data_IF_579500356880
#
_entry.id   IF_579500356880
#
_cell.length_a   1.000
_cell.length_b   1.000
_cell.length_c   1.000
_cell.angle_alpha   90.00
_cell.angle_beta   90.00
_cell.angle_gamma   90.00
#
_symmetry.space_group_name_H-M   'P 1'
#
loop_
_entity.id
_entity.type
_entity.pdbx_description
1 polymer ?
#
# COMPACT_ATOMS: atom_id res chain seq x y z
N UNK A 1 -36.34 -60.17 -22.57
CA UNK A 1 -37.35 -58.27 -23.08
C UNK A 1 -37.04 -57.73 -21.56
N UNK A 2 -35.53 -56.74 -21.55
CA UNK A 2 -35.52 -56.08 -20.20
C UNK A 2 -36.16 -54.56 -20.36
N UNK A 3 -37.30 -54.58 -19.43
CA UNK A 3 -37.84 -52.96 -19.36
C UNK A 3 -36.86 -52.10 -18.99
N UNK A 4 -36.82 -50.93 -20.37
CA UNK A 4 -35.75 -49.80 -19.75
C UNK A 4 -36.65 -48.83 -19.49
N UNK A 5 -36.74 -48.43 -18.12
CA UNK A 5 -37.24 -47.38 -17.35
C UNK A 5 -36.47 -46.68 -17.43
N UNK A 6 -37.05 -45.06 -18.20
CA UNK A 6 -36.29 -43.83 -18.35
C UNK A 6 -36.83 -42.99 -17.36
N UNK A 7 -35.85 -42.81 -16.38
CA UNK A 7 -36.33 -41.73 -15.11
C UNK A 7 -36.30 -40.34 -16.35
N UNK A 8 -37.02 -39.53 -15.98
CA UNK A 8 -37.41 -38.16 -16.33
C UNK A 8 -37.10 -36.94 -15.20
N UNK A 9 -35.58 -37.07 -15.00
CA UNK A 9 -35.10 -35.92 -13.98
C UNK A 9 -35.26 -34.92 -14.48
N UNK A 10 -36.25 -34.39 -13.91
CA UNK A 10 -36.55 -32.86 -14.12
C UNK A 10 -35.66 -31.79 -13.69
N UNK A 11 -34.36 -31.18 -13.92
CA UNK A 11 -33.65 -30.15 -13.77
C UNK A 11 -34.75 -29.03 -13.29
N UNK A 12 -35.34 -29.03 -12.11
CA UNK A 12 -35.54 -27.63 -11.18
C UNK A 12 -34.12 -27.04 -11.43
N UNK A 13 -34.23 -26.01 -12.10
CA UNK A 13 -33.06 -24.82 -12.20
C UNK A 13 -34.09 -23.78 -11.00
N UNK A 14 -33.46 -23.58 -10.02
CA UNK A 14 -33.67 -22.51 -8.90
C UNK A 14 -33.13 -21.37 -9.84
N UNK A 15 -34.42 -20.57 -10.50
CA UNK A 15 -34.42 -19.23 -10.98
C UNK A 15 -34.04 -18.50 -9.41
N UNK A 16 -32.92 -18.46 -9.05
CA UNK A 16 -32.31 -17.62 -8.32
C UNK A 16 -33.25 -15.55 -8.55
N UNK A 17 -34.34 -15.83 -7.74
CA UNK A 17 -34.67 -14.26 -7.66
C UNK A 17 -33.95 -13.90 -7.00
N UNK A 18 -33.32 -12.49 -7.60
CA UNK A 18 -32.22 -11.61 -7.49
C UNK A 18 -33.02 -10.69 -6.57
N UNK A 19 -33.42 -11.22 -5.37
CA UNK A 19 -34.00 -10.18 -4.25
C UNK A 19 -32.80 -9.33 -4.25
N UNK A 20 -33.20 -8.13 -4.92
CA UNK A 20 -32.79 -6.63 -4.77
C UNK A 20 -31.98 -6.32 -3.35
N UNK A 21 -30.96 -6.88 -2.57
CA UNK A 21 -30.19 -6.76 -1.68
C UNK A 21 -29.92 -5.26 -0.89
N UNK A 22 -30.65 -5.03 -0.28
CA UNK A 22 -29.97 -3.47 0.15
C UNK A 22 -28.88 -3.70 1.03
N UNK A 23 -28.07 -3.00 0.55
CA UNK A 23 -26.83 -3.30 1.13
C UNK A 23 -26.79 -2.21 2.81
N UNK A 24 -26.82 -2.98 3.68
CA UNK A 24 -26.40 -1.61 4.58
C UNK A 24 -24.51 -1.45 4.46
N UNK A 25 -24.32 -0.21 5.08
CA UNK A 25 -22.92 0.78 5.35
C UNK A 25 -22.22 -0.72 6.14
N UNK A 26 -22.24 -1.35 6.82
CA UNK A 26 -21.07 -2.88 7.74
C UNK A 26 -21.36 -3.68 6.59
N UNK A 27 -22.25 -4.06 5.55
CA UNK A 27 -21.93 -4.78 4.52
C UNK A 27 -20.87 -4.54 3.38
N UNK A 28 -21.26 -2.86 3.27
CA UNK A 28 -20.26 -2.53 2.08
C UNK A 28 -18.83 -2.31 2.70
N UNK A 29 -18.38 -2.12 4.49
CA UNK A 29 -17.24 -1.99 4.63
C UNK A 29 -16.41 -3.62 4.63
N UNK A 30 -17.08 -4.49 4.99
CA UNK A 30 -16.96 -5.88 5.00
C UNK A 30 -16.40 -6.54 3.55
N UNK A 31 -17.38 -5.83 2.81
CA UNK A 31 -16.97 -6.31 1.50
C UNK A 31 -15.69 -5.54 1.28
N UNK A 32 -15.54 -4.21 0.63
CA UNK A 32 -14.54 -3.57 0.78
C UNK A 32 -13.19 -4.13 1.48
N UNK A 33 -13.20 -4.49 2.91
CA UNK A 33 -12.19 -5.12 2.85
C UNK A 33 -11.37 -5.98 2.35
N UNK A 34 -12.91 -7.54 1.91
CA UNK A 34 -12.51 -8.35 1.49
C UNK A 34 -12.10 -8.71 -0.16
N UNK A 35 -12.63 -7.38 -0.62
CA UNK A 35 -12.15 -7.99 -2.25
C UNK A 35 -12.01 -6.52 -2.98
N UNK A 36 -11.43 -5.12 -2.17
CA UNK A 36 -10.66 -3.86 -2.85
C UNK A 36 -9.73 -4.32 -3.17
N UNK A 37 -8.78 -3.59 -3.94
CA UNK A 37 -7.86 -4.00 -4.86
C UNK A 37 -6.47 -3.61 -3.74
N UNK A 38 -6.62 -2.28 -3.37
CA UNK A 38 -6.11 -1.56 -2.57
C UNK A 38 -5.86 -2.41 -1.37
N UNK A 39 -6.73 -2.74 -0.57
CA UNK A 39 -6.70 -3.85 0.54
C UNK A 39 -5.58 -5.00 0.17
N UNK A 40 -5.98 -5.60 -0.95
CA UNK A 40 -5.37 -7.02 -1.04
C UNK A 40 -4.02 -6.69 -1.38
N UNK A 41 -3.58 -5.67 -2.25
CA UNK A 41 -2.22 -5.27 -2.15
C UNK A 41 -1.68 -4.62 -1.04
N UNK A 42 -1.88 -4.19 -0.07
CA UNK A 42 -1.36 -3.92 1.01
C UNK A 42 -1.35 -5.78 1.96
N UNK A 43 -1.84 -6.40 1.92
CA UNK A 43 -1.93 -7.79 2.39
C UNK A 43 -0.35 -8.29 1.63
N UNK A 44 -0.10 -8.42 0.32
CA UNK A 44 0.89 -8.88 -0.37
C UNK A 44 1.97 -7.99 -0.21
N UNK A 45 1.95 -6.47 0.10
CA UNK A 45 3.12 -6.26 0.83
C UNK A 45 3.30 -6.61 2.26
N UNK A 46 2.43 -6.96 3.42
CA UNK A 46 2.66 -7.66 4.47
C UNK A 46 3.77 -9.07 4.34
N UNK A 47 3.07 -9.55 2.72
CA UNK A 47 3.32 -10.92 2.84
C UNK A 47 5.18 -10.73 1.87
N UNK A 48 4.95 -9.71 1.07
CA UNK A 48 6.93 -9.27 0.61
C UNK A 48 7.50 -9.67 2.05
N UNK A 49 7.11 -8.46 3.17
CA UNK A 49 8.01 -7.64 3.86
C UNK A 49 8.36 -9.41 4.54
N UNK A 50 7.65 -9.92 5.26
CA UNK A 50 7.68 -11.62 5.88
C UNK A 50 8.91 -12.53 5.57
N UNK A 51 8.38 -12.62 3.82
CA UNK A 51 9.57 -13.02 3.19
C UNK A 51 11.31 -12.95 3.05
N UNK A 52 10.74 -11.29 3.54
CA UNK A 52 12.36 -10.04 2.74
C UNK A 52 12.86 -10.84 4.59
N UNK A 53 12.22 -10.43 6.01
CA UNK A 53 12.58 -10.64 7.29
C UNK A 53 13.00 -12.38 7.16
N UNK A 54 12.21 -13.66 6.61
CA UNK A 54 12.82 -14.59 6.76
C UNK A 54 14.20 -14.95 5.64
N UNK A 55 14.62 -14.07 4.59
CA UNK A 55 15.45 -14.08 3.89
C UNK A 55 16.80 -13.15 4.84
N UNK A 56 16.51 -12.20 5.20
CA UNK A 56 17.44 -11.97 6.34
C UNK A 56 17.78 -13.17 7.18
N UNK A 57 17.17 -14.02 7.83
CA UNK A 57 16.86 -14.94 8.83
C UNK A 57 18.28 -15.91 8.25
N UNK A 58 17.85 -16.59 7.14
CA UNK A 58 18.99 -17.04 6.43
C UNK A 58 20.49 -16.55 6.50
N UNK A 59 20.66 -15.42 6.66
CA UNK A 59 22.39 -14.95 6.94
C UNK A 59 22.69 -15.48 8.35
N UNK A 60 21.72 -16.04 8.84
CA UNK A 60 22.74 -16.82 10.40
C UNK A 60 23.34 -17.91 9.82
N UNK A 61 22.51 -18.55 8.90
CA UNK A 61 23.27 -20.05 8.78
C UNK A 61 24.14 -20.21 7.33
N UNK A 62 25.24 -21.34 7.39
CA UNK A 62 25.80 -21.88 6.39
C UNK A 62 25.16 -21.25 4.78
N UNK A 63 26.04 -20.51 4.24
CA UNK A 63 25.65 -20.65 2.27
C UNK A 63 26.67 -22.03 1.61
N UNK A 64 25.82 -22.67 0.99
CA UNK A 64 26.63 -23.71 0.44
C UNK A 64 26.07 -23.45 -1.00
N UNK A 65 27.53 -22.96 -1.45
CA UNK A 65 27.38 -22.88 -2.95
C UNK A 65 28.34 -23.45 -4.10
N UNK A 66 27.84 -24.03 -5.55
CA UNK A 66 28.50 -25.26 -5.92
C UNK A 66 29.45 -24.41 -7.43
N UNK A 67 30.18 -24.47 -7.50
CA UNK A 67 31.19 -23.74 -8.69
C UNK A 67 31.44 -25.07 -9.62
N UNK A 68 31.23 -24.25 -11.03
CA UNK A 68 31.99 -25.12 -11.94
C UNK A 68 32.50 -24.25 -12.98
N UNK A 69 34.08 -24.63 -13.21
CA UNK A 69 34.57 -23.75 -14.46
C UNK A 69 35.22 -24.85 -15.61
N UNK A 70 35.08 -24.23 -16.89
CA UNK A 70 35.61 -25.15 -18.27
C UNK A 70 36.64 -24.02 -18.94
N UNK A 71 37.43 -24.49 -18.95
CA UNK A 71 38.56 -23.71 -19.91
C UNK A 71 39.04 -24.63 -21.27
N UNK A 72 38.96 -24.14 -22.29
CA UNK A 72 39.78 -24.75 -23.52
C UNK A 72 41.13 -23.59 -23.54
N UNK A 73 42.21 -23.55 -24.04
CA UNK A 73 43.14 -23.16 -24.62
C UNK A 73 43.98 -24.15 -25.42
N UNK A 74 44.63 -23.54 -26.37
CA UNK A 74 45.11 -24.08 -27.18
C UNK A 74 46.64 -23.23 -26.65
N UNK A 75 47.32 -22.92 -25.37
CA UNK A 75 47.99 -22.66 -24.88
C UNK A 75 49.59 -23.56 -24.96
N UNK A 76 50.36 -23.59 -25.26
CA UNK A 76 51.36 -24.87 -24.90
C UNK A 76 53.10 -23.61 -25.41
N UNK A 77 53.76 -24.45 -24.07
CA UNK A 77 55.23 -23.70 -24.34
C UNK A 77 56.05 -24.80 -23.50
N UNK A 78 57.37 -24.08 -23.64
CA UNK A 78 58.34 -24.81 -22.98
C UNK A 78 59.77 -24.06 -22.19
N UNK A 79 59.82 -24.55 -21.08
CA UNK A 79 61.30 -23.90 -20.41
C UNK A 79 62.04 -25.13 -20.39
N UNK A 80 62.93 -24.93 -21.31
CA UNK A 80 64.47 -25.55 -21.00
C UNK A 80 65.72 -25.44 -20.73
N UNK A 81 66.19 -26.08 -19.37
CA UNK A 81 67.77 -25.57 -19.22
C UNK A 81 68.67 -26.81 -19.97
N UNK A 82 69.07 -26.09 -20.46
CA UNK A 82 70.38 -26.69 -21.80
C UNK A 82 71.41 -27.79 -20.92
N UNK A 83 71.14 -29.25 -21.37
CA UNK A 83 72.67 -29.76 -20.60
C UNK A 83 73.87 -29.19 -21.16
N UNK A 84 74.62 -29.96 -20.09
CA UNK A 84 76.34 -28.89 -19.79
C UNK A 84 76.88 -30.02 -19.09
N UNK A 85 78.32 -29.43 -19.03
CA UNK A 85 79.53 -30.28 -17.96
C UNK A 85 79.16 -29.25 -17.00
N UNK A 86 78.77 -30.15 -15.72
CA UNK A 86 78.79 -29.82 -14.61
C UNK A 86 80.66 -30.32 -13.44
N UNK A 87 80.83 -29.05 -12.82
CA UNK A 87 82.52 -29.28 -12.23
C UNK A 87 81.68 -30.72 -10.77
N UNK A 88 82.27 -31.53 -10.97
CA UNK A 88 82.23 -32.65 -9.57
C UNK A 88 83.02 -31.85 -8.48
N UNK A 89 82.06 -31.14 -7.65
CA UNK A 89 82.88 -30.84 -6.80
C UNK A 89 82.54 -31.98 -5.17
N UNK A 90 83.00 -31.77 -4.56
CA UNK A 90 83.57 -32.56 -3.17
C UNK A 90 84.09 -31.49 -2.35
N UNK A 91 83.64 -32.10 -0.98
CA UNK A 91 83.68 -31.30 0.65
C UNK A 91 84.93 -31.93 0.96
N UNK A 92 85.96 -31.38 1.23
CA UNK A 92 87.14 -31.46 2.35
C UNK A 92 86.95 -31.83 3.39
N UNK A 93 87.82 -32.38 4.43
CA UNK A 93 87.52 -33.00 6.34
C UNK A 93 87.62 -31.81 6.60
N UNK A 94 87.16 -30.83 6.14
CA UNK A 94 87.21 -28.99 6.51
C UNK A 94 85.74 -28.69 6.46
N UNK A 95 85.27 -29.34 4.94
CA UNK A 95 83.66 -28.92 4.79
C UNK A 95 84.10 -27.73 3.38
N UNK A 96 84.78 -27.72 3.26
CA UNK A 96 85.04 -26.34 2.03
C UNK A 96 85.18 -27.53 0.63
N UNK A 97 84.53 -26.74 -0.46
CA UNK A 97 84.16 -26.85 -1.69
C UNK A 97 85.89 -27.00 -2.54
N UNK A 98 85.94 -28.08 -2.82
CA UNK A 98 86.70 -28.58 -3.58
C UNK A 98 86.66 -28.88 -5.02
N UNK A 99 86.74 -28.36 -5.70
CA UNK A 99 86.82 -28.68 -7.37
C UNK A 99 87.53 -30.05 -7.40
N UNK A 100 87.24 -30.97 -8.17
CA UNK A 100 87.54 -32.24 -8.77
C UNK A 100 88.47 -32.24 -10.02
N UNK A 101 88.36 -31.62 -10.34
CA UNK A 101 88.78 -31.62 -12.00
C UNK A 101 88.23 -32.45 -12.91
N UNK A 102 87.07 -33.20 -12.23
CA UNK A 102 86.34 -34.28 -13.00
C UNK A 102 84.75 -33.46 -13.54
N UNK A 103 84.35 -33.50 -14.66
CA UNK A 103 82.94 -32.91 -15.32
C UNK A 103 82.32 -34.17 -14.88
N UNK A 104 80.59 -33.92 -14.73
CA UNK A 104 79.56 -34.86 -14.95
C UNK A 104 79.03 -34.28 -15.88
N UNK A 105 78.13 -34.98 -17.27
CA UNK A 105 77.16 -34.67 -17.56
C UNK A 105 75.84 -34.11 -16.95
N UNK A 106 75.74 -33.22 -17.10
CA UNK A 106 73.83 -32.69 -16.40
C UNK A 106 72.94 -32.43 -17.97
N UNK A 107 72.48 -34.18 -18.01
CA UNK A 107 71.36 -33.91 -18.91
C UNK A 107 70.20 -32.82 -19.13
N UNK A 108 69.85 -31.49 -19.97
CA UNK A 108 69.10 -30.70 -19.77
C UNK A 108 67.67 -31.29 -19.27
N UNK A 109 66.77 -30.65 -18.46
CA UNK A 109 65.76 -30.72 -18.39
C UNK A 109 64.75 -29.86 -19.66
N UNK A 110 63.83 -30.22 -20.14
CA UNK A 110 63.05 -29.51 -20.87
C UNK A 110 61.67 -29.91 -20.06
N UNK A 111 60.93 -28.76 -19.78
CA UNK A 111 59.25 -29.02 -19.29
C UNK A 111 58.37 -28.38 -20.03
N UNK A 112 58.01 -29.03 -20.48
CA UNK A 112 56.85 -28.46 -21.86
C UNK A 112 55.48 -28.69 -21.11
N UNK A 113 54.41 -27.66 -21.40
CA UNK A 113 53.60 -27.64 -20.51
C UNK A 113 52.53 -27.07 -21.89
N UNK A 114 51.36 -27.77 -21.85
CA UNK A 114 50.35 -27.93 -22.31
C UNK A 114 48.59 -27.49 -21.25
N UNK A 115 48.03 -26.43 -21.82
CA UNK A 115 46.88 -26.00 -21.35
C UNK A 115 45.86 -27.37 -21.64
N UNK A 116 45.56 -27.78 -22.80
CA UNK A 116 44.58 -28.49 -23.42
C UNK A 116 42.91 -27.78 -22.64
N UNK A 117 41.96 -28.47 -22.27
CA UNK A 117 40.98 -28.86 -21.61
C UNK A 117 41.23 -28.91 -20.24
N UNK A 118 40.82 -27.55 -19.36
CA UNK A 118 41.04 -27.98 -18.21
C UNK A 118 39.55 -27.08 -17.73
N UNK A 119 39.05 -28.74 -16.55
CA UNK A 119 37.81 -27.90 -15.92
C UNK A 119 37.79 -28.58 -14.47
N UNK A 120 37.23 -27.34 -13.49
CA UNK A 120 37.49 -27.00 -11.93
C UNK A 120 36.01 -27.56 -11.85
N UNK A 121 35.52 -27.78 -10.58
CA UNK A 121 34.03 -27.95 -9.92
C UNK A 121 34.39 -28.57 -8.60
N UNK A 122 33.70 -27.58 -7.49
CA UNK A 122 33.63 -28.06 -6.34
C UNK A 122 32.44 -27.22 -5.04
N UNK A 123 32.33 -27.74 -4.35
CA UNK A 123 31.13 -27.32 -3.13
C UNK A 123 32.08 -26.55 -2.52
N UNK A 124 31.31 -25.15 -1.79
CA UNK A 124 31.93 -24.56 -0.94
C UNK A 124 30.94 -23.99 0.31
N UNK A 125 30.91 -24.23 1.57
CA UNK A 125 30.03 -23.70 2.87
C UNK A 125 30.94 -22.62 3.25
N UNK A 126 30.67 -21.63 3.42
CA UNK A 126 30.57 -20.49 3.87
C UNK A 126 29.74 -20.15 5.32
N UNK A 127 30.62 -20.25 6.65
CA UNK A 127 29.24 -19.43 7.64
C UNK A 127 30.31 -18.46 7.89
N UNK A 128 29.52 -16.98 8.15
CA UNK A 128 30.08 -16.37 9.51
C UNK A 128 29.88 -16.09 10.77
N UNK A 129 30.99 -16.06 11.49
CA UNK A 129 31.07 -16.36 13.38
C UNK A 129 30.60 -15.18 13.88
N UNK A 130 31.43 -13.94 13.62
CA UNK A 130 30.98 -12.75 13.59
C UNK A 130 31.38 -11.82 12.97
N UNK A 131 30.23 -10.98 12.71
CA UNK A 131 30.11 -10.12 12.19
C UNK A 131 30.22 -8.63 12.50
N UNK A 132 30.57 -8.28 13.50
CA UNK A 132 30.75 -7.22 14.73
C UNK A 132 29.11 -6.84 14.81
N UNK A 133 28.09 -7.17 15.08
CA UNK A 133 26.69 -7.44 15.04
C UNK A 133 25.65 -6.88 13.67
N UNK A 134 26.64 -7.25 12.45
CA UNK A 134 26.18 -6.57 11.43
C UNK A 134 24.41 -7.48 10.91
N UNK A 135 24.86 -9.08 10.95
CA UNK A 135 23.56 -9.61 10.77
C UNK A 135 22.71 -9.28 11.39
N UNK A 136 22.90 -9.55 12.86
CA UNK A 136 21.74 -9.38 14.08
C UNK A 136 20.86 -7.55 13.87
N UNK A 137 21.83 -6.84 13.40
CA UNK A 137 21.12 -5.50 13.20
C UNK A 137 20.46 -5.15 11.89
N UNK A 138 21.02 -6.39 10.92
CA UNK A 138 19.65 -6.29 9.51
C UNK A 138 18.93 -7.17 9.85
N UNK A 139 19.15 -8.12 10.45
CA UNK A 139 17.71 -8.98 10.91
C UNK A 139 16.79 -8.35 11.37
N UNK A 140 16.94 -7.65 12.66
CA UNK A 140 16.19 -6.78 13.37
C UNK A 140 15.62 -5.38 11.98
N UNK A 141 16.43 -4.93 11.53
CA UNK A 141 15.67 -3.93 10.82
C UNK A 141 14.50 -4.33 10.07
N UNK A 142 14.52 -5.91 9.55
CA UNK A 142 14.30 -6.78 8.76
C UNK A 142 12.39 -6.95 9.38
N UNK A 143 12.86 -7.13 10.79
CA UNK A 143 11.70 -7.87 11.50
C UNK A 143 10.70 -6.57 11.64
N UNK A 144 11.69 -5.17 12.19
CA UNK A 144 10.96 -3.76 12.63
C UNK A 144 10.09 -3.67 10.60
N UNK A 145 10.96 -3.79 9.96
CA UNK A 145 9.87 -3.74 8.09
C UNK A 145 8.71 -4.42 8.33
N UNK A 146 9.01 -5.64 8.72
CA UNK A 146 7.83 -6.43 8.85
C UNK A 146 6.63 -6.08 9.80
N UNK A 147 7.20 -5.49 11.13
CA UNK A 147 5.83 -5.03 11.76
C UNK A 147 5.62 -3.39 10.93
N UNK A 148 6.26 -2.63 10.62
CA UNK A 148 5.70 -1.48 9.63
C UNK A 148 4.72 -1.97 8.44
N UNK A 149 5.06 -3.06 7.98
CA UNK A 149 4.33 -3.19 7.01
C UNK A 149 2.74 -3.56 7.24
N UNK A 150 3.02 -4.63 8.62
CA UNK A 150 1.78 -5.14 9.21
C UNK A 150 0.71 -3.57 9.48
N UNK A 151 1.53 -2.56 10.31
CA UNK A 151 0.72 -1.21 10.34
C UNK A 151 0.19 -0.81 9.61
N UNK A 152 1.26 -0.10 8.23
CA UNK A 152 0.80 -0.11 7.05
C UNK A 152 -0.47 -0.95 6.38
N UNK A 153 -0.83 -2.28 6.67
CA UNK A 153 -1.72 -3.09 6.03
C UNK A 153 -3.26 -2.43 7.03
N UNK A 154 -2.94 -2.17 8.39
CA UNK A 154 -3.92 -1.78 9.39
C UNK A 154 -4.38 -0.76 9.03
N UNK A 155 -3.15 0.96 8.66
CA UNK A 155 -4.00 1.96 8.06
C UNK A 155 -4.39 2.10 6.55
N UNK A 156 -4.53 1.37 5.68
CA UNK A 156 -4.77 0.70 4.21
C UNK A 156 -6.22 0.39 4.69
N UNK A 157 -6.84 -0.55 5.50
CA UNK A 157 -7.43 -0.42 6.01
C UNK A 157 -8.94 0.23 6.68
N UNK A 158 -8.05 0.95 7.74
CA UNK A 158 -8.97 1.80 8.05
C UNK A 158 -9.16 2.98 6.76
N UNK A 159 -8.28 3.36 5.85
CA UNK A 159 -8.13 4.40 4.85
C UNK A 159 -9.47 4.01 3.97
N UNK A 160 -9.28 2.48 3.49
CA UNK A 160 -10.48 1.53 2.58
C UNK A 160 -11.83 1.72 3.53
N UNK A 161 -11.80 1.58 4.71
CA UNK A 161 -13.19 1.78 5.74
C UNK A 161 -13.60 3.30 5.21
N UNK A 162 -12.70 4.28 5.14
CA UNK A 162 -12.97 5.25 5.28
C UNK A 162 -13.87 6.08 4.03
N UNK A 163 -13.20 5.16 2.87
CA UNK A 163 -13.35 5.71 1.27
C UNK A 163 -14.77 5.23 1.26
N UNK A 164 -15.20 4.23 1.74
CA UNK A 164 -16.40 3.03 1.43
C UNK A 164 -17.28 3.96 2.31
N UNK A 165 -17.24 4.83 3.48
CA UNK A 165 -18.37 5.43 4.42
C UNK A 165 -18.69 6.69 3.72
N UNK A 166 -17.47 7.08 2.83
CA UNK A 166 -17.74 8.53 2.08
C UNK A 166 -18.31 8.40 0.79
N UNK A 167 -18.25 7.32 0.24
CA UNK A 167 -18.91 6.88 -1.40
C UNK A 167 -20.35 6.33 -0.75
N UNK A 168 -20.56 5.63 0.30
CA UNK A 168 -22.01 5.55 0.76
C UNK A 168 -23.09 6.51 0.95
N UNK A 169 -22.02 7.28 1.80
CA UNK A 169 -22.92 8.91 2.14
C UNK A 169 -23.15 9.76 0.98
N UNK A 170 -22.04 9.24 -0.45
CA UNK A 170 -22.67 10.53 -1.65
C UNK A 170 -23.61 9.59 -2.21
N UNK A 171 -23.78 8.24 -1.91
CA UNK A 171 -25.09 7.33 -2.42
C UNK A 171 -26.27 8.19 -1.99
N UNK A 172 -26.47 8.13 -0.78
CA UNK A 172 -27.43 8.90 0.25
C UNK A 172 -27.97 10.00 -0.05
N UNK A 173 -26.71 10.78 -0.09
CA UNK A 173 -26.76 12.36 -0.77
C UNK A 173 -27.52 12.35 -1.97
N UNK A 174 -27.20 11.43 -2.91
CA UNK A 174 -27.75 11.78 -4.52
C UNK A 174 -29.10 10.89 -4.41
N UNK A 175 -29.54 9.83 -4.03
CA UNK A 175 -30.91 9.58 -3.55
C UNK A 175 -31.41 11.02 -3.29
N UNK A 176 -31.19 11.86 -1.55
CA UNK A 176 -31.82 12.66 -1.40
C UNK A 176 -32.21 13.40 -2.37
N UNK A 177 -30.88 14.24 -3.12
CA UNK A 177 -30.96 15.16 -4.25
C UNK A 177 -31.85 15.45 -5.23
N UNK A 178 -31.88 13.48 -5.67
CA UNK A 178 -32.52 13.32 -6.51
C UNK A 178 -34.22 13.46 -6.66
N UNK A 179 -34.96 13.07 -5.07
CA UNK A 179 -36.47 13.03 -4.70
C UNK A 179 -36.37 14.28 -4.44
N UNK A 180 -35.73 15.62 -4.05
CA UNK A 180 -35.87 17.30 -4.09
C UNK A 180 -35.67 17.66 -5.39
N UNK A 181 -35.38 17.23 -6.33
CA UNK A 181 -35.68 17.40 -7.75
C UNK A 181 -37.09 16.80 -8.39
N UNK A 182 -37.25 15.80 -7.75
CA UNK A 182 -38.22 15.29 -8.44
C UNK A 182 -39.16 16.21 -7.87
N UNK A 183 -39.56 16.47 -6.56
CA UNK A 183 -40.49 16.77 -5.73
C UNK A 183 -40.55 18.58 -6.36
N UNK A 184 -39.44 19.03 -6.85
CA UNK A 184 -39.68 20.50 -7.02
C UNK A 184 -40.14 20.36 -8.16
N UNK A 185 -39.58 19.36 -9.85
CA UNK A 185 -40.85 19.09 -10.62
C UNK A 185 -42.04 18.85 -10.80
N UNK A 186 -42.67 17.87 -10.06
CA UNK A 186 -43.77 17.67 -9.62
C UNK A 186 -45.12 18.95 -9.46
N UNK A 187 -44.14 19.59 -8.44
CA UNK A 187 -44.78 21.22 -8.14
C UNK A 187 -44.83 21.99 -9.33
N UNK A 188 -43.80 22.14 -9.79
CA UNK A 188 -43.87 23.21 -11.28
C UNK A 188 -45.04 22.41 -12.12
N UNK A 189 -44.99 21.45 -12.57
CA UNK A 189 -45.78 20.75 -13.16
C UNK A 189 -47.30 20.87 -12.91
N UNK A 190 -47.96 20.85 -11.74
CA UNK A 190 -49.16 21.16 -10.92
C UNK A 190 -49.30 22.65 -11.38
N UNK A 191 -48.04 23.73 -10.79
CA UNK A 191 -48.45 24.77 -11.00
C UNK A 191 -48.55 25.20 -12.66
N UNK A 192 -47.94 24.57 -13.76
CA UNK A 192 -48.32 24.57 -15.10
C UNK A 192 -49.43 24.27 -15.50
N UNK A 193 -50.15 23.52 -15.49
CA UNK A 193 -51.44 22.87 -15.63
C UNK A 193 -52.19 24.15 -15.19
N UNK A 194 -52.34 24.82 -13.98
CA UNK A 194 -53.32 25.80 -13.23
C UNK A 194 -52.85 27.15 -13.97
N UNK A 195 -51.78 27.27 -14.07
CA UNK A 195 -51.33 28.43 -14.71
C UNK A 195 -52.01 28.72 -16.66
N UNK A 196 -52.08 27.47 -16.94
CA UNK A 196 -52.29 27.35 -18.25
C UNK A 196 -53.48 27.10 -18.96
N UNK A 197 -54.04 26.65 -17.55
CA UNK A 197 -55.98 26.48 -17.70
C UNK A 197 -56.70 27.92 -17.01
N UNK A 198 -55.59 29.00 -16.00
CA UNK A 198 -55.97 30.29 -15.71
C UNK A 198 -55.95 30.98 -17.07
N UNK A 199 -54.96 31.13 -18.21
CA UNK A 199 -55.18 31.72 -19.05
C UNK A 199 -56.46 31.62 -20.29
N UNK A 200 -56.05 30.09 -20.41
CA UNK A 200 -57.29 29.57 -21.34
C UNK A 200 -58.47 30.76 -21.09
N UNK A 201 -59.13 30.82 -19.46
CA UNK A 201 -59.85 31.75 -19.46
C UNK A 201 -59.96 32.75 -19.27
N UNK A 202 -58.53 33.27 -19.81
CA UNK A 202 -58.51 34.75 -19.46
C UNK A 202 -58.46 35.81 -18.32
N UNK A 203 -58.12 34.86 -17.31
CA UNK A 203 -57.64 35.03 -15.76
C UNK A 203 -55.89 35.72 -15.61
N UNK A 204 -55.39 34.70 -16.49
CA UNK A 204 -53.57 35.12 -16.54
C UNK A 204 -53.02 35.69 -17.69
N UNK A 205 -51.91 36.73 -17.88
CA UNK A 205 -51.56 36.61 -18.90
C UNK A 205 -50.22 35.38 -18.91
N UNK A 206 -50.17 35.37 -20.50
CA UNK A 206 -49.58 34.76 -21.38
C UNK A 206 -47.79 34.66 -20.95
N UNK A 207 -47.14 36.11 -20.84
CA UNK A 207 -46.08 35.96 -19.29
C UNK A 207 -46.03 34.55 -18.41
N UNK A 208 -47.44 35.11 -17.61
CA UNK A 208 -47.13 33.84 -16.21
C UNK A 208 -46.65 32.34 -16.96
N UNK A 209 -47.66 32.00 -17.89
CA UNK A 209 -47.43 30.95 -18.35
C UNK A 209 -46.11 30.39 -19.27
N UNK A 210 -45.06 31.08 -19.34
CA UNK A 210 -43.92 31.54 -20.54
C UNK A 210 -42.53 31.32 -18.63
N UNK A 211 -43.16 32.06 -18.27
CA UNK A 211 -42.24 32.03 -16.61
C UNK A 211 -42.31 30.75 -16.12
N UNK A 212 -42.99 29.61 -15.77
CA UNK A 212 -43.19 28.53 -14.81
C UNK A 212 -42.93 27.46 -15.90
N UNK A 213 -43.40 27.43 -17.80
CA UNK A 213 -42.13 26.44 -18.45
C UNK A 213 -40.76 26.54 -18.62
N UNK A 214 -40.20 28.03 -18.15
CA UNK A 214 -38.71 28.44 -18.51
C UNK A 214 -38.32 27.34 -16.69
N UNK A 215 -39.14 27.56 -15.61
CA UNK A 215 -38.73 26.79 -14.36
C UNK A 215 -39.22 25.17 -14.51
N UNK A 216 -39.72 24.99 -15.54
CA UNK A 216 -40.18 23.41 -16.29
C UNK A 216 -39.14 22.96 -16.05
N UNK A 217 -38.21 23.75 -16.78
CA UNK A 217 -37.26 23.21 -18.45
C UNK A 217 -35.93 23.27 -17.59
N UNK A 218 -35.88 24.27 -16.56
CA UNK A 218 -34.76 24.00 -15.56
C UNK A 218 -34.61 22.90 -14.43
N UNK A 219 -35.90 22.57 -13.95
CA UNK A 219 -36.03 21.68 -13.27
C UNK A 219 -35.84 20.18 -13.67
N UNK A 220 -36.63 19.83 -14.84
CA UNK A 220 -36.24 18.61 -15.85
C UNK A 220 -34.27 18.50 -16.50
N UNK A 221 -33.58 19.34 -16.20
CA UNK A 221 -32.00 19.41 -16.23
C UNK A 221 -31.78 19.06 -14.76
N UNK A 222 -32.14 19.59 -13.73
CA UNK A 222 -32.11 19.30 -12.84
C UNK A 222 -32.22 17.67 -12.22
N UNK A 223 -33.29 17.24 -12.69
CA UNK A 223 -33.66 15.56 -12.27
C UNK A 223 -32.30 14.83 -13.33
N UNK A 224 -32.44 15.34 -14.84
CA UNK A 224 -31.16 14.63 -15.26
C UNK A 224 -29.56 14.82 -14.56
N UNK A 225 -29.66 16.09 -13.97
CA UNK A 225 -28.41 16.13 -13.49
C UNK A 225 -27.73 14.53 -11.95
N UNK A 226 -29.22 14.83 -11.56
CA UNK A 226 -29.15 14.08 -10.27
C UNK A 226 -29.10 12.78 -10.37
N UNK A 227 -29.86 12.32 -11.24
CA UNK A 227 -29.81 11.31 -12.13
C UNK A 227 -28.32 10.49 -12.57
N UNK A 228 -27.64 11.59 -13.11
CA UNK A 228 -26.25 11.56 -13.60
C UNK A 228 -25.37 10.80 -12.40
N UNK A 229 -25.47 12.14 -11.33
CA UNK A 229 -25.09 11.80 -9.46
C UNK A 229 -25.12 10.65 -9.57
N UNK A 230 -26.28 10.29 -9.04
CA UNK A 230 -26.47 8.99 -8.30
C UNK A 230 -25.94 7.37 -9.24
N UNK A 231 -25.97 7.77 -10.47
CA UNK A 231 -25.37 6.54 -11.45
C UNK A 231 -23.38 6.36 -11.28
N UNK A 232 -23.39 7.75 -11.09
CA UNK A 232 -21.81 7.75 -10.86
C UNK A 232 -21.35 7.77 -9.35
N UNK A 233 -22.11 7.86 -8.49
CA UNK A 233 -21.88 7.53 -7.20
C UNK A 233 -21.88 5.85 -6.61
N UNK A 234 -23.01 5.33 -7.21
CA UNK A 234 -23.19 4.28 -7.20
C UNK A 234 -22.07 3.55 -7.98
N UNK A 235 -21.64 3.95 -9.09
CA UNK A 235 -20.79 3.28 -9.64
C UNK A 235 -18.82 3.03 -8.68
N UNK A 236 -19.14 4.43 -8.43
CA UNK A 236 -17.26 5.14 -6.83
C UNK A 236 -18.15 3.51 -5.95
N UNK A 237 -18.90 3.97 -5.61
CA UNK A 237 -19.15 2.60 -4.80
C UNK A 237 -18.91 0.76 -4.83
N UNK A 238 -19.64 0.77 -5.53
CA UNK A 238 -19.43 -0.54 -6.49
C UNK A 238 -18.03 -0.74 -6.92
N UNK A 239 -17.09 0.28 -7.08
CA UNK A 239 -15.47 0.12 -7.54
C UNK A 239 -14.91 -0.27 -5.97
N UNK A 240 -15.19 0.47 -4.98
CA UNK A 240 -14.97 0.30 -3.64
C UNK A 240 -14.76 -1.34 -3.27
N UNK A 241 -16.23 -1.19 -3.21
CA UNK A 241 -16.96 -2.90 -2.44
C UNK A 241 -16.02 -4.28 -3.39
N UNK A 242 -15.51 -3.68 -4.57
CA UNK A 242 -15.26 -5.16 -6.03
C UNK A 242 -16.27 -5.55 -6.62
N UNK A 243 -17.52 -4.67 -6.87
CA UNK A 243 -18.64 -5.13 -7.41
C UNK A 243 -18.08 -4.78 -8.36
N UNK A 244 -18.75 -4.95 -10.12
CA UNK A 244 -18.64 -4.75 -11.39
C UNK A 244 -19.39 -3.18 -11.51
N UNK A 245 -19.08 -2.35 -11.73
CA UNK A 245 -19.12 -1.13 -12.20
C UNK A 245 -20.44 -0.37 -12.25
N UNK A 246 -21.11 -1.44 -13.20
CA UNK A 246 -22.81 -1.36 -13.89
C UNK A 246 -23.62 -2.02 -12.83
N UNK A 247 -23.54 -2.71 -11.81
CA UNK A 247 -23.83 -3.46 -10.47
C UNK A 247 -25.63 -2.44 -10.35
N UNK A 248 -26.43 -2.96 -10.56
CA UNK A 248 -27.43 -2.67 -9.68
C UNK A 248 -27.79 -2.89 -8.39
N UNK A 249 -26.89 -1.69 -7.68
CA UNK A 249 -27.04 -1.76 -5.96
C UNK A 249 -28.49 -1.12 -5.32
N UNK A 250 -28.78 -1.84 -4.67
CA UNK A 250 -29.82 -0.45 -3.48
C UNK A 250 -28.74 0.10 -2.17
N UNK A 251 -28.77 0.41 -1.52
CA UNK A 251 -28.68 0.94 -0.58
C UNK A 251 -29.37 1.21 0.50
N UNK A 252 -29.48 0.73 2.10
CA UNK A 252 -30.39 1.71 2.88
C UNK A 252 -30.37 3.42 2.91
N UNK A 253 -31.31 3.94 2.33
CA UNK A 253 -31.54 5.59 2.33
C UNK A 253 -31.08 6.10 3.63
N UNK A 254 -30.08 5.86 4.36
CA UNK A 254 -30.09 6.63 5.91
C UNK A 254 -29.07 6.84 6.23
N UNK A 255 -28.43 7.94 6.57
CA UNK A 255 -27.01 7.90 7.17
C UNK A 255 -26.93 7.42 8.62
N UNK A 256 -26.40 6.51 9.09
CA UNK A 256 -25.79 5.97 10.03
C UNK A 256 -25.81 7.08 11.17
N UNK A 257 -26.50 7.06 12.33
CA UNK A 257 -26.98 7.60 13.87
C UNK A 257 -25.52 8.15 14.12
N UNK A 258 -25.23 9.45 14.20
CA UNK A 258 -23.95 10.00 14.87
C UNK A 258 -24.56 10.23 16.62
N UNK A 259 -23.64 9.79 17.19
CA UNK A 259 -23.96 9.75 18.54
C UNK A 259 -23.93 11.09 18.92
N UNK A 260 -24.90 11.21 19.26
CA UNK A 260 -24.97 12.38 20.62
C UNK A 260 -24.57 12.50 21.61
N UNK A 261 -23.59 13.13 21.89
CA UNK A 261 -22.87 12.83 23.66
C UNK A 261 -21.85 12.61 23.42
N UNK A 262 -21.04 12.56 21.91
CA UNK A 262 -19.55 11.87 22.74
C UNK A 262 -18.68 12.78 22.99
N UNK A 263 -18.17 12.92 24.04
CA UNK A 263 -17.21 13.93 24.77
C UNK A 263 -15.99 13.79 24.04
N UNK A 264 -15.85 15.37 22.75
CA UNK A 264 -14.52 14.86 22.06
C UNK A 264 -13.19 15.37 23.02
N UNK A 265 -13.13 14.29 23.67
CA UNK A 265 -11.59 14.22 24.17
C UNK A 265 -10.69 14.48 23.12
N UNK A 266 -9.71 15.38 23.05
CA UNK A 266 -8.45 15.49 21.94
C UNK A 266 -7.34 15.27 22.96
N UNK A 267 -6.94 13.73 23.63
CA UNK A 267 -6.21 13.59 23.96
C UNK A 267 -5.18 12.59 23.93
N UNK A 268 -5.85 11.64 22.91
CA UNK A 268 -4.59 10.42 22.84
C UNK A 268 -4.18 10.24 20.98
N UNK A 269 -3.34 10.30 20.68
CA UNK A 269 -2.89 10.14 18.93
C UNK A 269 -2.66 8.37 18.98
N UNK A 270 -2.00 7.86 20.38
CA UNK A 270 -1.43 6.41 20.50
C UNK A 270 -2.42 5.38 19.46
N UNK A 271 -3.27 5.40 19.44
CA UNK A 271 -4.38 4.35 18.66
C UNK A 271 -4.15 4.58 17.03
N UNK A 272 -3.54 5.67 16.72
CA UNK A 272 -3.20 5.53 15.00
C UNK A 272 -2.74 5.01 15.09
N UNK A 273 -2.69 3.93 13.48
CA UNK A 273 -1.55 3.36 13.15
C UNK A 273 -0.50 3.54 12.39
N UNK A 274 -0.45 5.92 12.04
CA UNK A 274 0.53 6.29 11.93
C UNK A 274 1.40 6.56 12.46
N UNK A 275 1.14 6.92 14.08
CA UNK A 275 2.10 6.83 15.35
C UNK A 275 2.76 5.89 15.37
N UNK A 276 2.05 4.32 15.30
CA UNK A 276 3.00 3.05 15.34
C UNK A 276 4.28 3.18 14.18
N UNK A 277 3.65 3.56 12.87
CA UNK A 277 4.59 3.32 11.99
C UNK A 277 6.16 4.20 12.18
N UNK A 278 5.73 5.12 12.64
CA UNK A 278 6.63 6.56 13.14
C UNK A 278 7.63 6.28 14.20
N UNK A 279 7.18 5.41 15.21
CA UNK A 279 8.18 4.93 16.23
C UNK A 279 8.48 3.71 15.85
N UNK A 280 7.97 2.77 14.43
CA UNK A 280 8.90 1.77 14.42
C UNK A 280 9.78 2.47 13.27
N UNK A 281 9.96 3.38 12.83
CA UNK A 281 10.73 3.89 11.17
C UNK A 281 11.88 4.80 12.47
N UNK A 282 11.54 5.50 13.66
CA UNK A 282 12.77 5.51 14.34
C UNK A 282 13.61 4.24 14.52
N UNK A 283 13.14 3.33 15.64
CA UNK A 283 13.70 1.90 15.64
C UNK A 283 14.45 1.58 14.58
N UNK A 284 14.04 1.43 13.18
CA UNK A 284 15.20 1.18 12.09
C UNK A 284 16.33 1.97 12.11
N UNK A 285 16.28 3.18 11.81
CA UNK A 285 17.23 4.42 12.10
C UNK A 285 18.45 3.73 13.14
N UNK A 286 17.63 3.42 14.30
CA UNK A 286 18.30 3.24 15.79
C UNK A 286 19.43 1.76 15.20
N UNK A 287 18.40 0.88 14.42
CA UNK A 287 19.20 -0.23 14.37
C UNK A 287 20.50 0.07 12.67
N UNK A 288 20.24 1.35 12.31
CA UNK A 288 20.87 1.73 10.69
C UNK A 288 22.43 2.09 11.88
N UNK A 289 22.33 2.89 12.71
CA UNK A 289 23.45 3.41 13.58
C UNK A 289 24.40 1.63 14.05
N UNK A 290 23.09 0.86 14.37
CA UNK A 290 24.21 -0.35 14.72
C UNK A 290 24.76 -1.06 13.78
N UNK A 291 24.08 -0.90 12.55
CA UNK A 291 24.72 -1.77 11.25
C UNK A 291 25.66 -1.23 10.61
N UNK A 292 25.87 0.67 10.67
CA UNK A 292 27.17 0.86 10.19
C UNK A 292 28.52 0.88 11.75
N UNK A 293 27.89 0.89 13.06
CA UNK A 293 28.51 0.64 13.86
C UNK A 293 29.67 -0.49 13.74
N UNK A 294 28.70 -1.90 13.05
CA UNK A 294 29.47 -3.20 12.89
C UNK A 294 30.91 -3.39 12.41
N UNK A 295 31.13 -2.16 10.95
CA UNK A 295 32.03 -1.96 9.89
C UNK A 295 33.01 -1.64 11.18
N UNK A 296 33.18 -1.36 12.51
CA UNK A 296 34.24 -1.00 13.35
C UNK A 296 35.04 -2.19 14.13
N UNK A 297 34.14 -3.08 14.09
CA UNK A 297 34.58 -3.97 14.75
C UNK A 297 35.60 -5.76 13.44
N UNK A 298 36.16 -6.32 14.21
CA UNK A 298 36.62 -7.11 13.51
C UNK A 298 35.36 -8.46 13.11
N UNK A 299 35.53 -8.85 11.63
CA UNK A 299 34.79 -10.33 11.09
C UNK A 299 35.30 -11.27 11.00
N UNK A 300 34.57 -12.50 11.45
CA UNK A 300 35.14 -14.07 11.62
C UNK A 300 34.18 -14.64 10.87
N UNK A 301 34.95 -15.71 9.91
CA UNK A 301 34.49 -16.28 9.47
C UNK A 301 35.01 -17.71 8.83
N UNK A 302 34.57 -18.80 8.85
CA UNK A 302 35.39 -19.81 8.49
C UNK A 302 34.19 -20.55 7.17
N UNK A 303 35.26 -21.00 6.04
CA UNK A 303 35.33 -21.54 5.10
C UNK A 303 35.35 -22.95 4.37
N UNK A 304 34.71 -23.75 4.27
CA UNK A 304 34.74 -25.11 3.67
C UNK A 304 34.79 -25.18 2.30
N UNK A 305 35.72 -25.80 1.68
CA UNK A 305 35.78 -26.25 -0.02
C UNK A 305 36.18 -27.71 -0.25
N UNK A 306 35.52 -28.05 -0.91
CA UNK A 306 36.02 -29.19 -1.53
C UNK A 306 35.87 -29.48 -3.27
N UNK A 307 37.26 -29.27 -3.81
CA UNK A 307 37.72 -28.49 -5.10
C UNK A 307 37.76 -29.68 -5.67
N UNK A 308 37.37 -30.30 -7.27
CA UNK A 308 38.11 -30.95 -8.11
C UNK A 308 38.95 -30.40 -8.82
N UNK A 309 39.80 -30.43 -9.39
CA UNK A 309 40.58 -29.81 -10.94
C UNK A 309 41.33 -30.95 -12.03
N UNK A 310 40.68 -30.99 -13.21
CA UNK A 310 41.00 -31.61 -14.06
C UNK A 310 42.03 -30.85 -14.93
N UNK A 311 43.23 -31.44 -15.69
CA UNK A 311 43.27 -30.68 -16.51
C UNK A 311 45.08 -30.20 -16.40
N UNK A 312 45.68 -29.60 -17.67
CA UNK A 312 46.91 -29.10 -17.45
C UNK A 312 48.11 -29.61 -17.47
N UNK A 313 49.02 -30.20 -18.53
CA UNK A 313 49.81 -31.20 -18.62
C UNK A 313 51.04 -31.13 -18.44
N UNK A 314 51.88 -31.67 -18.02
CA UNK A 314 53.86 -31.36 -17.62
C UNK A 314 53.82 -32.50 -18.99
N UNK A 315 54.87 -32.36 -19.49
CA UNK A 315 55.49 -33.38 -20.35
C UNK A 315 54.93 -34.45 -20.61
N UNK A 316 53.48 -34.47 -20.95
CA UNK A 316 52.71 -35.48 -21.26
C UNK A 316 51.97 -36.02 -20.11
N UNK A 317 52.14 -35.63 -19.14
CA UNK A 317 51.85 -36.09 -17.72
C UNK A 317 50.52 -35.23 -17.16
N UNK A 318 49.47 -35.61 -16.75
CA UNK A 318 48.43 -34.93 -16.15
C UNK A 318 48.90 -34.40 -14.83
N UNK A 319 49.31 -33.31 -14.69
CA UNK A 319 49.69 -32.80 -13.25
C UNK A 319 48.79 -32.26 -12.47
N UNK A 320 47.05 -32.21 -12.89
CA UNK A 320 46.34 -31.84 -12.06
C UNK A 320 44.91 -32.94 -12.34
N UNK A 321 45.29 -33.60 -11.34
CA UNK A 321 43.87 -34.52 -11.36
C UNK A 321 43.22 -35.16 -10.33
N UNK A 322 42.92 -34.11 -9.08
CA UNK A 322 42.61 -34.51 -8.00
C UNK A 322 41.50 -33.58 -7.09
N UNK A 323 40.68 -34.65 -6.31
CA UNK A 323 39.86 -33.41 -5.73
C UNK A 323 40.95 -33.15 -3.76
N UNK A 324 40.56 -31.57 -3.63
CA UNK A 324 41.49 -31.16 -2.32
C UNK A 324 39.73 -30.87 -1.74
N UNK A 325 40.42 -30.44 -0.20
CA UNK A 325 39.61 -30.76 0.58
C UNK A 325 40.43 -29.45 1.45
N UNK A 326 39.74 -28.51 1.89
CA UNK A 326 40.03 -26.68 2.33
C UNK A 326 39.63 -26.65 3.55
N UNK A 327 39.83 -26.02 4.61
CA UNK A 327 39.22 -25.31 5.21
C UNK A 327 40.16 -23.72 5.71
N UNK A 328 39.19 -22.92 5.55
CA UNK A 328 40.24 -21.67 5.92
C UNK A 328 39.16 -20.54 6.86
N UNK A 329 39.98 -20.50 7.92
CA UNK A 329 39.38 -19.28 8.94
C UNK A 329 40.06 -18.06 8.63
N UNK A 330 38.83 -17.20 8.31
CA UNK A 330 39.19 -16.01 7.85
C UNK A 330 39.03 -14.78 9.16
N UNK A 331 39.86 -13.86 9.54
CA UNK A 331 39.44 -12.74 10.46
C UNK A 331 40.44 -11.90 10.01
N UNK A 332 39.56 -10.94 10.09
CA UNK A 332 39.47 -9.35 9.15
C UNK A 332 39.15 -8.68 10.41
N UNK A 333 40.46 -7.63 11.07
CA UNK A 333 40.03 -6.71 11.81
C UNK A 333 40.57 -5.32 11.02
N UNK A 334 39.61 -4.46 11.01
CA UNK A 334 39.96 -3.13 10.38
C UNK A 334 40.57 -2.13 11.39
N UNK A 335 41.84 -1.98 10.79
CA UNK A 335 42.59 -0.76 11.67
C UNK A 335 42.55 0.70 11.29
N UNK A 336 42.67 1.04 10.10
CA UNK A 336 42.30 2.08 9.59
C UNK A 336 42.09 2.68 8.50
N UNK A 337 41.11 4.04 8.13
CA UNK A 337 40.11 3.98 6.84
C UNK A 337 40.08 5.60 6.90
N UNK A 338 40.77 6.21 7.24
CA UNK A 338 40.72 7.72 6.96
C UNK A 338 39.61 8.51 7.69
N UNK A 339 38.96 8.06 8.39
CA UNK A 339 37.46 8.67 8.94
C UNK A 339 36.56 8.28 8.44
N UNK A 340 36.25 7.25 7.27
CA UNK A 340 35.27 6.73 6.90
C UNK A 340 34.39 5.90 7.22
N UNK A 341 34.68 5.06 8.20
CA UNK A 341 33.54 4.46 8.94
C UNK A 341 32.77 5.19 10.18
N UNK A 342 33.74 5.56 10.95
CA UNK A 342 33.26 6.84 12.00
C UNK A 342 32.57 7.90 11.40
N UNK A 343 32.68 8.37 10.12
CA UNK A 343 32.31 9.51 9.42
C UNK A 343 30.61 8.94 8.79
N UNK A 344 30.51 7.57 9.03
CA UNK A 344 28.87 7.14 8.45
C UNK A 344 28.24 6.59 9.67
N UNK A 345 29.09 6.24 11.18
CA UNK A 345 28.77 6.03 11.94
C UNK A 345 27.77 7.71 12.21
N UNK A 346 28.54 8.86 12.57
CA UNK A 346 28.19 9.96 12.72
C UNK A 346 26.35 10.30 11.47
N UNK A 347 26.95 10.35 10.08
CA UNK A 347 25.90 10.63 9.48
C UNK A 347 24.58 9.45 10.06
N UNK A 348 25.02 8.46 10.17
CA UNK A 348 23.60 7.18 10.46
C UNK A 348 23.10 7.91 12.04
N UNK A 349 23.75 8.36 12.80
CA UNK A 349 23.15 8.86 14.18
C UNK A 349 22.35 10.52 14.25
N UNK A 350 23.03 11.08 12.95
CA UNK A 350 22.46 12.65 12.80
C UNK A 350 20.71 12.16 11.82
N UNK A 351 20.95 10.72 11.12
CA UNK A 351 19.72 10.46 10.80
C UNK A 351 18.91 10.18 11.26
N UNK A 352 18.99 9.29 12.47
CA UNK A 352 18.21 8.79 13.47
C UNK A 352 17.87 10.12 13.98
N UNK A 353 18.28 11.59 14.67
CA UNK A 353 17.96 12.56 15.00
C UNK A 353 16.89 13.23 14.29
N UNK A 354 17.02 13.30 12.88
CA UNK A 354 16.13 13.46 11.66
C UNK A 354 15.08 12.69 11.78
N UNK A 355 15.22 11.61 11.87
CA UNK A 355 13.66 10.48 12.28
C UNK A 355 13.09 11.04 13.56
N UNK A 356 13.41 11.57 14.44
CA UNK A 356 12.90 11.50 15.41
C UNK A 356 12.36 13.21 15.83
N UNK A 357 12.75 14.06 14.81
CA UNK A 357 12.13 15.30 14.48
C UNK A 357 11.21 15.32 13.98
N UNK A 358 11.66 14.54 13.10
CA UNK A 358 9.89 14.23 11.78
C UNK A 358 9.05 13.51 12.95
N UNK A 359 9.28 12.49 13.46
CA UNK A 359 8.37 12.07 14.57
C UNK A 359 7.68 13.05 15.40
N UNK A 360 8.42 13.61 15.95
CA UNK A 360 7.85 14.99 17.01
C UNK A 360 7.02 16.16 16.28
N UNK A 361 7.49 16.43 15.00
CA UNK A 361 6.64 16.97 13.94
C UNK A 361 5.29 16.39 13.73
N UNK A 362 5.32 15.36 13.21
CA UNK A 362 4.32 14.37 12.53
C UNK A 362 2.89 14.53 13.69
N UNK A 363 3.90 14.42 15.23
CA UNK A 363 2.90 13.87 16.62
C UNK A 363 1.98 15.29 16.15
N UNK A 364 2.58 16.61 15.82
CA UNK A 364 1.96 17.59 16.23
C UNK A 364 1.34 17.71 15.41
N UNK A 365 1.61 17.74 14.21
CA UNK A 365 0.45 17.62 13.10
C UNK A 365 -0.79 16.74 13.35
N UNK A 366 -0.60 15.39 13.60
CA UNK A 366 -1.75 14.37 13.66
C UNK A 366 -3.09 15.22 15.39
N UNK A 367 -2.08 15.89 16.00
CA UNK A 367 -2.94 16.84 17.39
C UNK A 367 -3.73 18.19 16.61
N UNK A 368 -2.70 18.83 15.40
CA UNK A 368 -3.65 19.77 14.84
C UNK A 368 -4.51 19.06 14.23
N UNK A 369 -4.51 17.53 13.74
CA UNK A 369 -5.78 17.47 12.85
C UNK A 369 -6.38 16.92 13.43
N UNK A 370 -6.53 15.86 14.35
CA UNK A 370 -7.74 15.62 15.74
C UNK A 370 -8.08 17.09 16.11
N UNK A 371 -7.61 18.36 16.63
CA UNK A 371 -8.17 19.22 16.71
C UNK A 371 -9.28 19.73 15.78
N UNK A 372 -8.65 20.25 14.63
CA UNK A 372 -9.37 20.59 13.05
C UNK A 372 -10.67 19.42 13.06
N UNK A 373 -10.50 18.30 13.20
CA UNK A 373 -11.66 17.38 12.99
C UNK A 373 -12.61 16.96 13.73
N UNK A 374 -12.75 17.12 15.26
CA UNK A 374 -13.22 17.86 16.25
C UNK A 374 -13.91 19.79 16.08
N UNK A 375 -13.52 20.29 15.80
CA UNK A 375 -13.89 21.79 15.60
C UNK A 375 -15.23 21.69 14.63
N UNK A 376 -14.37 20.99 13.08
CA UNK A 376 -15.38 21.04 12.30
C UNK A 376 -16.55 19.95 12.61
N UNK A 377 -16.30 18.70 13.36
CA UNK A 377 -17.66 18.01 13.61
C UNK A 377 -18.58 18.98 14.50
N UNK A 378 -18.44 19.51 15.38
CA UNK A 378 -18.77 20.31 16.24
C UNK A 378 -19.95 21.67 15.34
N UNK A 379 -19.08 22.30 14.58
CA UNK A 379 -19.55 23.12 13.64
C UNK A 379 -20.83 22.40 12.67
N UNK A 380 -20.36 21.26 12.12
CA UNK A 380 -21.22 20.53 11.00
C UNK A 380 -22.70 20.17 11.87
N UNK A 381 -22.67 19.90 13.58
CA UNK A 381 -23.79 19.72 14.31
C UNK A 381 -24.76 20.92 14.24
N UNK A 382 -23.65 22.08 14.23
CA UNK A 382 -24.50 23.08 14.45
C UNK A 382 -25.21 23.49 13.24
N UNK A 383 -24.58 23.24 12.01
CA UNK A 383 -25.33 23.65 10.38
C UNK A 383 -26.02 22.65 10.24
N UNK A 384 -25.94 21.21 10.57
CA UNK A 384 -26.87 20.27 10.48
C UNK A 384 -28.64 20.93 11.20
N UNK A 385 -28.38 21.50 12.23
CA UNK A 385 -29.30 21.65 13.44
C UNK A 385 -29.94 23.11 12.67
N UNK A 386 -29.46 23.93 11.97
CA UNK A 386 -29.74 25.05 11.42
C UNK A 386 -30.57 24.78 10.60
N UNK A 387 -30.11 24.04 9.51
CA UNK A 387 -30.46 23.59 8.04
C UNK A 387 -32.07 23.04 8.33
N UNK A 388 -32.61 22.09 9.51
CA UNK A 388 -33.71 21.31 9.48
C UNK A 388 -34.30 22.26 10.21
N UNK A 389 -34.27 23.49 10.74
CA UNK A 389 -35.33 24.65 10.98
C UNK A 389 -34.91 25.61 9.97
N UNK A 390 -34.31 26.00 9.06
CA UNK A 390 -34.59 26.70 8.06
C UNK A 390 -35.46 26.29 7.02
N UNK A 391 -35.18 25.10 6.85
CA UNK A 391 -35.93 23.50 5.77
C UNK A 391 -37.92 23.94 6.35
N UNK A 392 -38.07 23.71 7.70
CA UNK A 392 -39.34 23.93 8.49
C UNK A 392 -39.72 25.14 7.98
N UNK A 393 -38.99 26.32 8.32
CA UNK A 393 -39.23 27.91 7.94
C UNK A 393 -39.84 28.02 6.35
N UNK A 394 -38.45 27.27 5.54
CA UNK A 394 -39.29 27.52 3.91
C UNK A 394 -40.69 26.56 3.57
N UNK A 395 -40.68 25.57 3.84
CA UNK A 395 -41.55 24.27 3.78
C UNK A 395 -42.86 25.62 4.22
N UNK A 396 -43.24 25.93 5.46
CA UNK A 396 -44.15 26.76 5.52
C UNK A 396 -43.98 28.21 4.78
N UNK A 397 -43.41 29.08 4.89
CA UNK A 397 -43.70 29.62 3.44
C UNK A 397 -43.96 29.62 2.50
N UNK A 398 -43.27 28.85 1.99
CA UNK A 398 -44.10 28.18 0.35
C UNK A 398 -45.87 27.60 0.25
N UNK A 399 -45.93 27.07 1.52
CA UNK A 399 -47.58 26.54 1.42
C UNK A 399 -48.30 27.90 2.03
N UNK A 400 -47.66 29.07 3.01
CA UNK A 400 -48.73 30.23 2.84
C UNK A 400 -48.35 31.08 1.48
N UNK A 401 -47.38 31.23 0.46
CA UNK A 401 -47.37 31.92 -0.48
C UNK A 401 -48.17 30.65 -1.46
N UNK A 402 -48.30 29.55 -1.61
CA UNK A 402 -49.15 28.93 -2.17
C UNK A 402 -50.89 29.51 -2.07
N UNK A 403 -51.36 29.64 -0.95
CA UNK A 403 -52.98 29.84 -0.44
C UNK A 403 -53.17 31.21 -0.58
N UNK A 404 -52.21 32.25 -0.58
CA UNK A 404 -52.07 33.42 -1.01
C UNK A 404 -52.37 33.88 -2.69
N UNK A 405 -51.17 32.98 -2.96
CA UNK A 405 -51.16 33.23 -4.64
C UNK A 405 -52.74 32.19 -5.21
N UNK A 406 -53.29 31.74 -4.68
CA UNK A 406 -54.13 30.76 -5.22
C UNK A 406 -55.91 31.51 -5.10
N UNK A 407 -55.67 32.42 -3.99
CA UNK A 407 -56.59 33.61 -4.09
C UNK A 407 -56.26 35.20 -4.31
N UNK A 408 -55.64 35.15 -5.05
CA UNK A 408 -55.28 35.95 -5.98
C UNK A 408 -54.57 37.04 -5.15
N UNK A 409 -53.86 36.96 -3.40
CA UNK A 409 -52.98 38.07 -2.79
C UNK A 409 -51.78 38.19 -2.77
N UNK A 410 -50.85 37.35 -3.66
CA UNK A 410 -49.96 36.89 -4.25
C UNK A 410 -49.56 37.37 -5.45
N UNK A 411 -48.41 37.66 -5.89
CA UNK A 411 -48.17 37.75 -7.66
C UNK A 411 -47.51 36.00 -7.80
N UNK A 412 -47.42 35.73 -8.66
CA UNK A 412 -46.82 34.55 -9.54
C UNK A 412 -45.05 34.42 -8.91
N UNK A 413 -44.60 35.70 -9.51
CA UNK A 413 -42.97 35.72 -9.24
C UNK A 413 -43.27 35.41 -7.62
N UNK A 414 -43.61 36.02 -6.85
CA UNK A 414 -43.67 36.05 -4.68
C UNK A 414 -43.86 34.50 -4.77
N UNK A 415 -44.67 33.70 -5.38
CA UNK A 415 -44.85 32.40 -5.24
C UNK A 415 -43.75 31.48 -5.97
N UNK A 416 -43.44 31.71 -6.95
CA UNK A 416 -41.75 30.82 -7.57
C UNK A 416 -40.54 31.27 -6.89
N UNK A 417 -40.63 32.88 -6.14
CA UNK A 417 -39.07 32.67 -4.99
C UNK A 417 -39.62 31.84 -3.90
N UNK A 418 -40.62 31.85 -3.39
CA UNK A 418 -40.99 31.25 -1.97
C UNK A 418 -40.34 29.23 -2.21
N UNK A 419 -41.17 28.80 -3.88
CA UNK A 419 -40.85 27.77 -4.36
C UNK A 419 -39.03 27.07 -4.18
N UNK A 420 -38.66 28.18 -4.86
CA UNK A 420 -37.20 28.35 -4.91
C UNK A 420 -36.20 28.38 -3.62
N UNK A 421 -36.53 28.75 -2.71
CA UNK A 421 -36.55 29.22 -1.12
C UNK A 421 -36.36 27.96 -0.60
N UNK A 422 -37.69 27.65 -0.96
CA UNK A 422 -37.70 25.94 -0.22
C UNK A 422 -36.88 24.66 -0.71
N UNK A 423 -36.78 24.80 -2.25
CA UNK A 423 -35.97 23.92 -2.49
C UNK A 423 -34.44 23.95 -2.42
N UNK A 424 -34.06 25.55 -2.12
CA UNK A 424 -32.36 25.98 -1.63
C UNK A 424 -32.59 25.68 -0.31
N UNK A 425 -33.84 25.42 0.42
CA UNK A 425 -33.15 25.11 1.96
C UNK A 425 -33.36 23.70 1.74
N UNK A 426 -33.96 22.76 1.17
CA UNK A 426 -33.93 21.52 1.09
C UNK A 426 -32.66 20.85 0.66
N UNK A 427 -31.91 21.65 -0.71
CA UNK A 427 -31.07 21.43 -0.58
C UNK A 427 -29.85 21.27 0.23
N UNK A 428 -29.59 22.27 0.91
CA UNK A 428 -28.67 22.88 2.43
C UNK A 428 -29.01 21.98 3.19
N UNK A 429 -29.96 21.58 3.55
CA UNK A 429 -30.59 20.33 4.64
C UNK A 429 -29.73 18.82 4.26
N UNK A 430 -29.85 18.96 3.11
CA UNK A 430 -29.57 17.29 2.53
C UNK A 430 -27.81 17.83 2.57
N UNK A 431 -27.34 18.32 2.08
CA UNK A 431 -25.87 19.07 2.66
C UNK A 431 -25.27 18.71 3.68
N UNK A 432 -25.82 19.40 4.41
CA UNK A 432 -25.42 19.42 5.85
C UNK A 432 -25.63 18.42 6.79
N UNK A 433 -26.75 17.57 6.87
CA UNK A 433 -26.65 16.08 7.08
C UNK A 433 -25.35 15.03 6.21
N UNK A 434 -25.34 15.41 5.10
CA UNK A 434 -23.76 14.94 4.83
C UNK A 434 -22.42 14.75 4.95
N UNK A 435 -22.46 16.14 5.38
CA UNK A 435 -21.37 16.98 6.20
C UNK A 435 -21.39 16.70 7.23
N UNK A 436 -22.04 16.67 8.02
CA UNK A 436 -22.01 16.20 9.73
C UNK A 436 -21.79 14.97 9.85
N UNK A 437 -21.82 13.75 9.17
CA UNK A 437 -21.71 12.52 8.67
C UNK A 437 -20.05 12.28 7.96
N UNK A 438 -19.60 13.14 7.19
CA UNK A 438 -18.76 12.96 6.30
C UNK A 438 -17.44 13.39 7.82
N UNK A 439 -18.02 14.84 8.26
CA UNK A 439 -16.81 15.16 9.76
C UNK A 439 -16.80 14.11 10.66
N UNK A 440 -18.19 13.61 10.96
CA UNK A 440 -18.24 12.60 11.95
C UNK A 440 -17.32 11.34 11.34
N UNK A 441 -16.95 10.84 10.71
CA UNK A 441 -15.94 9.49 10.27
C UNK A 441 -14.42 10.13 10.05
N UNK A 442 -14.26 11.34 9.44
CA UNK A 442 -12.89 12.06 9.46
C UNK A 442 -13.06 12.04 11.25
N UNK A 443 -13.22 12.63 11.94
CA UNK A 443 -13.39 12.45 13.56
C UNK A 443 -13.24 11.14 14.05
N UNK A 444 -13.39 10.59 13.79
CA UNK A 444 -13.08 9.11 13.91
C UNK A 444 -12.12 8.37 13.52
N UNK A 445 -11.55 8.70 11.94
CA UNK A 445 -10.39 8.66 11.45
C UNK A 445 -9.05 9.22 12.77
N UNK A 446 -9.66 10.70 13.00
CA UNK A 446 -8.14 11.28 13.28
C UNK A 446 -7.75 10.78 14.87
N UNK A 447 -9.06 10.69 15.12
CA UNK A 447 -8.89 9.25 16.75
C UNK A 447 -8.43 8.37 16.75
N UNK A 448 -8.10 7.79 15.75
CA UNK A 448 -7.90 6.10 15.61
C UNK A 448 -9.14 5.21 16.16
N UNK A 449 -10.17 5.80 16.10
CA UNK A 449 -11.51 5.05 16.46
C UNK A 449 -12.23 4.42 15.28
N UNK A 450 -11.52 4.72 13.77
CA UNK A 450 -12.73 4.74 12.71
C UNK A 450 -12.60 2.87 12.74
N UNK A 451 -11.47 2.49 13.34
CA UNK A 451 -11.22 0.53 13.16
C UNK A 451 -12.31 -0.32 14.37
N UNK A 452 -12.51 0.05 15.02
CA UNK A 452 -13.10 -0.21 16.18
C UNK A 452 -14.34 -0.29 16.08
N UNK A 453 -15.57 0.37 14.76
CA UNK A 453 -16.89 0.48 14.46
C UNK A 453 -17.46 -1.26 14.09
N UNK A 454 -16.57 -1.94 14.22
CA UNK A 454 -16.46 -3.16 14.27
C UNK A 454 -17.82 -4.26 14.74
N UNK A 455 -18.27 -3.53 15.32
CA UNK A 455 -19.09 -4.36 16.23
C UNK A 455 -20.80 -4.04 16.48
#
# INVERSE_FOLDING_TARGET
>A
MKKISIILLSILCPSSLFAQETLSLQQCREMALQYNKEMAASVKQTECALYTMKSYKGNFFPNFTANGMGLYSTADGGFGIEGGKMPVILYDAAGNLVPTGIYTHFPGINLDYKVGTVYMGGIRVEQPLYMGGKIRAAYRMSVLGKEMAEMNEALTATEVILKTDKAYALVVKAQEMKKVADKYNAVLRELLSNVESAYKHGLKPQNDVLKVQVKLNESELSIRKAENALRLATMNLCHLIGKPLVSDIRISGNYPAVEKGMDVQVSDISARPEYAILDKQVEIAGQQVRLNRSELWPKVGIMGSYDYVHGFELNDQMLMDKGSFSVLLNVSIPLFHFGERSNKVRAAKAKLMQSRLEQENMNEQMMLELTQAANNLDEARLESELSDRSLLQAEENMKVSKSQYEVGLETLSDYLEAQALWQQAYETQVDAHFQLYLNYVEYLKAAGALSEVKK
#
